data_IF_033844329209
#
_entry.id   IF_033844329209
#
_cell.length_a   1.000
_cell.length_b   1.000
_cell.length_c   1.000
_cell.angle_alpha   90.00
_cell.angle_beta   90.00
_cell.angle_gamma   90.00
#
_symmetry.space_group_name_H-M   'P 1'
#
loop_
_entity.id
_entity.type
_entity.pdbx_description
1 polymer ?
#
# COMPACT_ATOMS: atom_id res chain seq x y z
N UNK A 1 -22.74 -2.24 19.40
CA UNK A 1 -21.08 -1.05 19.62
C UNK A 1 -20.48 -2.28 18.82
N UNK A 2 -19.79 -3.39 19.74
CA UNK A 2 -18.96 -3.87 18.98
C UNK A 2 -19.20 -4.63 17.20
N UNK A 3 -19.84 -4.92 17.19
CA UNK A 3 -20.23 -5.61 15.94
C UNK A 3 -20.42 -4.52 14.95
N UNK A 4 -20.68 -3.47 15.12
CA UNK A 4 -20.74 -2.24 14.64
C UNK A 4 -18.96 -2.06 13.66
N UNK A 5 -18.77 -1.74 14.97
CA UNK A 5 -16.80 -1.65 15.01
C UNK A 5 -16.41 -2.62 13.90
N UNK A 6 -16.63 -4.35 14.64
CA UNK A 6 -16.02 -5.37 13.46
C UNK A 6 -16.50 -4.92 11.87
N UNK A 7 -17.50 -4.91 11.80
CA UNK A 7 -18.11 -4.62 10.28
C UNK A 7 -17.43 -3.49 9.20
N UNK A 8 -17.27 -2.58 10.16
CA UNK A 8 -16.22 -1.21 9.35
C UNK A 8 -14.79 -1.59 9.53
N UNK A 9 -14.08 -2.47 10.28
CA UNK A 9 -12.70 -2.81 9.92
C UNK A 9 -12.56 -3.94 9.09
N UNK A 10 -13.63 -4.84 9.18
CA UNK A 10 -13.60 -5.84 8.23
C UNK A 10 -13.90 -4.97 6.57
N UNK A 11 -14.75 -3.62 6.38
CA UNK A 11 -14.78 -3.24 5.30
C UNK A 11 -13.62 -2.00 5.02
N UNK A 12 -12.97 -1.41 6.33
CA UNK A 12 -11.51 -0.64 5.43
C UNK A 12 -10.60 -1.71 5.23
N UNK A 13 -10.85 -2.63 5.85
CA UNK A 13 -9.55 -3.89 5.53
C UNK A 13 -9.64 -4.13 3.91
N UNK A 14 -10.85 -4.02 3.52
CA UNK A 14 -11.16 -4.40 1.83
C UNK A 14 -10.33 -3.38 1.00
N UNK A 15 -11.28 -1.96 1.29
CA UNK A 15 -10.71 -1.06 0.69
C UNK A 15 -8.92 -0.72 0.72
N UNK A 16 -8.33 -1.28 1.97
CA UNK A 16 -6.87 -1.31 2.16
C UNK A 16 -6.00 -2.07 1.24
N UNK A 17 -6.78 -3.07 0.64
CA UNK A 17 -6.29 -4.33 -0.04
C UNK A 17 -6.65 -3.87 -1.59
N UNK A 18 -7.80 -3.51 -2.09
CA UNK A 18 -7.74 -2.55 -3.31
C UNK A 18 -6.41 -1.16 -3.07
N UNK A 19 -7.02 -0.61 -2.79
CA UNK A 19 -5.77 0.36 -2.64
C UNK A 19 -4.28 0.04 -2.62
N UNK A 20 -3.62 -0.71 -2.20
CA UNK A 20 -2.49 -1.45 -2.11
C UNK A 20 -2.23 -2.16 -3.57
N UNK A 21 -3.45 -2.55 -3.84
CA UNK A 21 -3.28 -3.41 -5.04
C UNK A 21 -2.99 -2.25 -6.45
N UNK A 22 -3.86 -1.62 -5.84
CA UNK A 22 -3.95 -0.51 -7.22
C UNK A 22 -2.20 0.38 -7.04
N UNK A 23 -2.28 0.67 -5.80
CA UNK A 23 -0.71 1.44 -6.26
C UNK A 23 0.57 0.73 -6.34
N UNK A 24 0.78 -0.36 -6.13
CA UNK A 24 1.77 -1.27 -6.22
C UNK A 24 1.64 -1.65 -8.04
N UNK A 25 0.61 -1.86 -8.17
CA UNK A 25 0.42 -1.80 -9.62
C UNK A 25 0.96 -1.49 -10.49
N UNK A 26 0.68 -0.13 -9.83
CA UNK A 26 0.75 1.49 -10.73
C UNK A 26 2.42 1.17 -10.72
N UNK A 27 3.14 1.29 -9.60
CA UNK A 27 4.47 1.13 -9.36
C UNK A 27 5.10 0.44 -10.29
N UNK A 28 4.64 -0.97 -10.41
CA UNK A 28 5.04 -1.81 -11.36
C UNK A 28 5.13 -1.89 -12.59
N UNK A 29 3.90 -1.18 -13.22
CA UNK A 29 4.16 -0.85 -14.40
C UNK A 29 4.73 0.04 -14.65
N UNK A 30 5.82 1.01 -13.96
CA UNK A 30 6.78 1.99 -14.30
C UNK A 30 8.04 1.46 -14.49
N UNK A 31 8.22 0.52 -13.88
CA UNK A 31 9.25 -0.41 -13.73
C UNK A 31 9.37 -0.98 -14.82
N UNK A 32 8.66 -2.35 -15.23
CA UNK A 32 8.61 -2.46 -16.02
C UNK A 32 8.32 -1.88 -17.03
N UNK A 33 8.23 -0.33 -18.00
CA UNK A 33 7.62 0.14 -18.98
C UNK A 33 9.11 0.67 -19.32
N UNK A 34 10.41 1.07 -18.74
CA UNK A 34 11.08 1.14 -18.57
C UNK A 34 12.32 -0.08 -19.14
N UNK A 35 12.02 -0.77 -18.69
CA UNK A 35 12.95 -2.20 -19.00
C UNK A 35 12.24 -2.88 -20.38
N UNK A 36 11.07 -3.07 -20.47
CA UNK A 36 10.49 -3.47 -22.01
C UNK A 36 10.84 -2.51 -22.85
N UNK A 37 10.86 -1.12 -22.90
CA UNK A 37 11.20 -0.18 -23.43
C UNK A 37 12.39 -0.10 -24.29
N UNK A 38 13.24 -0.37 -23.22
CA UNK A 38 14.92 -0.47 -23.72
C UNK A 38 15.07 -1.84 -24.02
N UNK A 39 13.92 -3.06 -24.46
CA UNK A 39 14.46 -4.18 -24.45
C UNK A 39 16.10 -5.19 -23.86
N UNK A 40 15.85 -4.73 -22.83
CA UNK A 40 17.00 -5.33 -21.95
C UNK A 40 17.20 -6.62 -22.02
N UNK A 41 16.31 -7.14 -21.81
CA UNK A 41 15.84 -8.40 -21.57
C UNK A 41 14.15 -9.15 -22.04
N UNK A 42 14.19 -10.64 -22.12
CA UNK A 42 12.77 -11.18 -22.36
C UNK A 42 11.95 -10.72 -21.35
N UNK A 43 10.89 -10.83 -21.62
CA UNK A 43 9.83 -10.02 -20.36
C UNK A 43 9.32 -10.99 -19.63
N UNK A 44 9.49 -12.34 -19.56
CA UNK A 44 9.90 -13.25 -18.19
C UNK A 44 10.48 -13.10 -17.34
N UNK A 45 11.69 -12.46 -18.01
CA UNK A 45 12.96 -12.32 -17.18
C UNK A 45 12.87 -11.09 -16.40
N UNK A 46 12.22 -10.20 -16.94
CA UNK A 46 12.16 -8.39 -16.46
C UNK A 46 10.84 -8.74 -15.23
N UNK A 47 10.14 -9.72 -15.57
CA UNK A 47 8.71 -9.74 -14.76
C UNK A 47 9.09 -10.12 -13.10
N UNK A 48 10.24 -11.61 -12.99
CA UNK A 48 10.67 -12.21 -11.99
C UNK A 48 11.30 -11.18 -11.21
N UNK A 49 12.47 -10.48 -11.93
CA UNK A 49 12.73 -9.58 -11.57
C UNK A 49 12.70 -8.47 -10.58
N UNK A 50 11.34 -8.10 -11.14
CA UNK A 50 10.71 -6.68 -10.97
C UNK A 50 9.58 -7.27 -9.51
N UNK A 51 9.25 -8.81 -9.83
CA UNK A 51 8.54 -9.11 -8.54
C UNK A 51 9.21 -9.02 -7.11
N UNK A 52 10.65 -10.13 -7.73
CA UNK A 52 11.57 -9.88 -6.67
C UNK A 52 12.35 -8.41 -5.79
N UNK A 53 12.02 -8.00 -7.35
CA UNK A 53 12.57 -6.29 -6.23
C UNK A 53 11.14 -5.42 -5.07
N UNK A 54 10.14 -5.57 -5.78
CA UNK A 54 8.98 -5.19 -4.84
C UNK A 54 8.88 -5.74 -4.21
N UNK A 55 9.15 -6.99 -3.57
CA UNK A 55 9.21 -7.90 -2.54
C UNK A 55 10.26 -7.40 -1.38
N UNK A 56 11.10 -7.15 -1.95
CA UNK A 56 12.48 -6.58 -1.37
C UNK A 56 12.35 -5.56 -0.85
N UNK A 57 12.13 -4.30 -1.91
CA UNK A 57 11.53 -3.18 -2.01
C UNK A 57 10.80 -2.93 -0.25
N UNK A 58 10.07 -3.72 -0.47
CA UNK A 58 8.28 -3.47 0.34
C UNK A 58 8.92 -3.74 1.76
N UNK A 59 9.68 -5.22 1.70
CA UNK A 59 10.61 -5.26 3.21
C UNK A 59 11.58 -4.21 4.08
N UNK A 60 12.48 -3.84 3.17
CA UNK A 60 13.08 -2.75 3.33
C UNK A 60 12.30 -1.18 3.77
N UNK A 61 11.23 -1.17 3.34
CA UNK A 61 10.63 0.10 3.48
C UNK A 61 10.21 0.70 4.92
N UNK A 62 10.70 0.00 5.29
CA UNK A 62 10.51 1.01 7.32
C UNK A 62 10.91 2.00 7.50
N UNK A 63 11.76 2.69 7.08
CA UNK A 63 11.94 4.18 7.45
C UNK A 63 11.20 5.19 6.52
N UNK A 64 10.64 4.55 5.48
CA UNK A 64 9.99 5.62 4.70
C UNK A 64 8.39 5.72 5.38
N UNK A 65 8.01 4.41 5.73
CA UNK A 65 6.60 4.13 6.23
C UNK A 65 6.44 4.77 7.71
N UNK A 66 7.88 5.18 8.50
CA UNK A 66 7.87 5.58 9.79
C UNK A 66 7.49 7.23 9.40
N UNK A 67 8.35 7.79 8.24
CA UNK A 67 7.96 9.54 7.97
C UNK A 67 6.75 9.50 7.48
N UNK A 68 6.24 8.50 6.97
CA UNK A 68 4.44 8.75 6.40
C UNK A 68 3.42 8.63 7.43
N UNK A 69 4.24 8.44 8.31
CA UNK A 69 3.17 8.03 9.93
C UNK A 69 3.26 9.16 10.24
N UNK A 70 4.52 9.63 10.76
CA UNK A 70 4.52 10.62 11.73
C UNK A 70 4.09 12.49 10.90
N UNK A 71 4.10 12.10 9.76
CA UNK A 71 4.01 13.33 8.57
C UNK A 71 1.60 13.39 8.33
N UNK A 72 1.64 11.98 8.35
CA UNK A 72 0.09 11.96 8.33
C UNK A 72 -0.88 12.18 9.43
N UNK A 73 -0.77 11.45 10.15
CA UNK A 73 -1.53 11.67 11.62
C UNK A 73 -0.49 11.17 12.97
N UNK A 74 -0.62 12.13 14.00
CA UNK A 74 -0.54 11.85 15.37
C UNK A 74 -1.57 11.11 16.24
N UNK A 75 -1.33 9.89 16.09
CA UNK A 75 -2.65 9.00 16.81
C UNK A 75 -3.02 9.32 18.18
N UNK A 76 -2.01 10.00 19.50
CA UNK A 76 -2.25 10.40 20.49
C UNK A 76 -3.50 11.46 20.53
N UNK A 77 -3.68 12.20 19.42
CA UNK A 77 -4.86 13.50 19.48
C UNK A 77 -6.17 12.48 18.92
N UNK A 78 -6.42 11.25 18.77
CA UNK A 78 -7.16 11.00 18.35
C UNK A 78 -7.81 10.18 19.25
N UNK A 79 -9.20 9.92 19.53
CA UNK A 79 -10.21 8.69 20.22
C UNK A 79 -10.59 7.88 18.89
N UNK A 80 -10.91 6.99 19.57
CA UNK A 80 -11.13 5.37 18.78
C UNK A 80 -12.26 5.73 18.06
N UNK A 81 -13.48 6.36 18.32
CA UNK A 81 -14.84 6.95 17.89
C UNK A 81 -14.59 7.52 16.71
N UNK A 82 -13.64 8.27 16.91
CA UNK A 82 -12.81 9.51 15.87
C UNK A 82 -12.29 8.98 14.87
N UNK A 83 -11.23 8.20 15.04
CA UNK A 83 -10.86 7.46 13.99
C UNK A 83 -11.51 6.68 13.18
N UNK A 84 -12.27 5.77 14.30
CA UNK A 84 -13.89 4.84 12.90
C UNK A 84 -14.20 6.05 11.75
N UNK A 85 -15.27 6.94 12.86
CA UNK A 85 -16.13 8.33 11.70
C UNK A 85 -14.58 8.31 10.70
N UNK A 86 -13.41 8.81 10.67
CA UNK A 86 -12.70 9.67 9.77
C UNK A 86 -12.32 8.65 8.73
N UNK A 87 -11.74 7.52 9.04
CA UNK A 87 -11.67 6.21 7.83
C UNK A 87 -12.85 5.74 7.43
N UNK A 88 -14.31 6.20 7.66
CA UNK A 88 -15.41 5.60 7.13
C UNK A 88 -15.78 6.71 6.21
N UNK A 89 -15.37 7.99 6.61
CA UNK A 89 -15.92 9.00 5.39
C UNK A 89 -15.31 8.97 4.32
N UNK A 90 -13.83 8.95 4.49
CA UNK A 90 -12.65 8.91 3.45
C UNK A 90 -12.91 7.79 1.87
#
# INVERSE_FOLDING_TARGET
>A
MSTIYLCIVIFLLCLAVFDLFVGVSNDAVNFLQSAIGAKVAKFRTVLIIASCGVVLGAIMSSGMMDIARHGIMSPDHFTFEEVMTLFLHL
#
